data_IF_318499911971
#
_entry.id   IF_318499911971
#
_cell.length_a   1.000
_cell.length_b   1.000
_cell.length_c   1.000
_cell.angle_alpha   90.00
_cell.angle_beta   90.00
_cell.angle_gamma   90.00
#
_symmetry.space_group_name_H-M   'P 1'
#
loop_
_entity.id
_entity.type
_entity.pdbx_description
1 polymer ?
#
# COMPACT_ATOMS: atom_id res chain seq x y z
N UNK A 1 65.07 -20.37 -66.70
CA UNK A 1 65.29 -20.00 -65.47
C UNK A 1 64.05 -19.05 -65.32
N UNK A 2 63.93 -19.03 -63.67
CA UNK A 2 62.76 -18.63 -62.74
C UNK A 2 61.57 -19.05 -63.14
N UNK A 3 60.41 -20.26 -61.95
CA UNK A 3 59.63 -20.44 -62.17
C UNK A 3 58.41 -19.13 -61.13
N UNK A 4 57.19 -19.42 -60.95
CA UNK A 4 56.17 -18.33 -60.73
C UNK A 4 55.71 -19.56 -59.94
N UNK A 5 55.45 -18.94 -58.47
CA UNK A 5 54.81 -19.54 -57.51
C UNK A 5 53.86 -19.99 -56.99
N UNK A 6 53.04 -21.06 -56.46
CA UNK A 6 51.70 -21.11 -56.57
C UNK A 6 51.47 -21.04 -54.76
N UNK A 7 49.81 -19.93 -54.76
CA UNK A 7 49.43 -19.43 -53.69
C UNK A 7 49.02 -20.45 -52.90
N UNK A 8 50.05 -21.11 -52.00
CA UNK A 8 49.05 -21.99 -50.84
C UNK A 8 48.38 -21.33 -49.52
N UNK A 9 47.13 -21.77 -49.88
CA UNK A 9 46.21 -20.98 -48.84
C UNK A 9 46.27 -21.50 -47.50
N UNK A 10 47.05 -20.85 -46.43
CA UNK A 10 47.64 -20.77 -44.77
C UNK A 10 46.18 -21.15 -44.24
N UNK A 11 45.10 -22.23 -43.88
CA UNK A 11 44.07 -22.13 -43.02
C UNK A 11 44.90 -22.20 -41.44
N UNK A 12 44.36 -20.95 -40.81
CA UNK A 12 44.95 -20.68 -39.49
C UNK A 12 43.59 -21.62 -38.57
N UNK A 13 44.36 -22.88 -38.05
CA UNK A 13 43.92 -23.47 -36.69
C UNK A 13 44.04 -23.19 -35.52
N UNK A 14 43.32 -22.74 -34.52
CA UNK A 14 43.56 -22.50 -33.26
C UNK A 14 43.75 -23.85 -32.49
N UNK A 15 44.62 -23.87 -31.78
CA UNK A 15 45.13 -25.10 -30.43
C UNK A 15 44.18 -25.07 -29.61
N UNK A 16 43.13 -26.28 -29.60
CA UNK A 16 42.50 -26.48 -28.44
C UNK A 16 42.91 -26.79 -27.16
N UNK A 17 43.06 -25.88 -25.79
CA UNK A 17 43.95 -26.28 -24.86
C UNK A 17 42.90 -27.03 -23.77
N UNK A 18 43.05 -28.50 -24.25
CA UNK A 18 42.15 -29.44 -23.49
C UNK A 18 42.78 -29.32 -21.77
N UNK A 19 42.32 -28.46 -21.23
CA UNK A 19 42.74 -28.86 -19.77
C UNK A 19 42.29 -30.25 -18.73
N UNK A 20 43.25 -30.99 -18.66
CA UNK A 20 42.75 -32.40 -18.10
C UNK A 20 42.73 -32.67 -16.08
N UNK A 21 41.91 -31.81 -16.04
CA UNK A 21 41.30 -31.32 -14.58
C UNK A 21 41.14 -32.95 -13.67
N UNK A 22 42.15 -33.29 -13.13
CA UNK A 22 41.37 -34.71 -12.50
C UNK A 22 40.54 -34.44 -11.28
N UNK A 23 39.24 -35.34 -11.38
CA UNK A 23 38.18 -34.87 -10.26
C UNK A 23 38.77 -35.72 -9.10
N UNK A 24 39.29 -35.35 -8.36
CA UNK A 24 39.82 -35.92 -6.90
C UNK A 24 38.21 -36.24 -6.32
N UNK A 25 37.65 -37.69 -5.88
CA UNK A 25 36.71 -37.76 -5.85
C UNK A 25 36.76 -37.80 -3.98
N UNK A 26 36.21 -36.79 -3.40
CA UNK A 26 36.57 -36.81 -2.13
C UNK A 26 35.91 -37.81 -1.58
N UNK A 27 36.52 -38.81 -0.90
CA UNK A 27 35.78 -39.86 0.33
C UNK A 27 34.52 -39.41 1.14
N UNK A 28 33.22 -40.05 1.28
CA UNK A 28 32.05 -39.22 1.86
C UNK A 28 32.55 -38.79 3.47
N UNK A 29 32.59 -37.82 3.69
CA UNK A 29 32.52 -37.60 5.69
C UNK A 29 30.99 -38.31 6.25
N UNK A 30 31.10 -39.12 6.84
CA UNK A 30 29.93 -39.76 7.36
C UNK A 30 29.41 -38.82 8.47
N UNK A 31 28.34 -37.91 7.68
CA UNK A 31 27.16 -36.91 8.48
C UNK A 31 26.85 -37.05 9.85
N UNK A 32 27.21 -38.47 10.32
CA UNK A 32 25.89 -39.26 11.22
C UNK A 32 26.91 -38.92 12.16
N UNK A 33 28.22 -38.75 12.89
CA UNK A 33 28.70 -39.01 13.84
C UNK A 33 28.97 -37.65 14.13
N UNK A 34 28.67 -36.48 15.37
CA UNK A 34 28.73 -35.78 15.56
C UNK A 34 30.35 -35.37 16.18
N UNK A 35 31.13 -34.45 15.58
CA UNK A 35 31.90 -33.70 15.88
C UNK A 35 31.85 -32.84 17.10
N UNK A 36 32.83 -33.30 17.90
CA UNK A 36 33.03 -32.04 19.55
C UNK A 36 32.25 -30.74 19.75
N UNK A 37 32.71 -30.24 18.92
CA UNK A 37 32.26 -28.69 18.19
C UNK A 37 30.91 -28.87 17.72
N UNK A 38 29.94 -29.69 17.46
CA UNK A 38 28.60 -29.96 17.12
C UNK A 38 28.04 -29.76 18.38
N UNK A 39 28.37 -30.28 19.01
CA UNK A 39 27.37 -30.65 20.57
C UNK A 39 27.23 -29.68 21.51
N UNK A 40 28.26 -28.39 21.51
CA UNK A 40 28.33 -26.89 22.01
C UNK A 40 26.83 -26.12 21.13
N UNK A 41 27.31 -26.63 19.88
CA UNK A 41 26.11 -25.97 18.77
C UNK A 41 24.89 -26.58 18.59
N UNK A 42 24.89 -27.78 18.61
CA UNK A 42 23.52 -28.53 18.40
C UNK A 42 22.65 -28.89 19.71
N UNK A 43 22.10 -29.40 19.75
CA UNK A 43 20.78 -30.34 20.74
C UNK A 43 20.30 -31.02 19.74
N UNK A 44 19.84 -32.35 20.32
CA UNK A 44 19.70 -33.23 19.92
C UNK A 44 18.42 -33.85 20.23
N UNK A 45 17.28 -33.67 19.67
CA UNK A 45 15.74 -34.17 19.32
C UNK A 45 16.00 -35.49 20.11
N UNK A 46 15.33 -36.28 20.67
CA UNK A 46 14.97 -38.14 21.13
C UNK A 46 14.59 -38.55 20.10
N UNK A 47 15.17 -39.64 19.59
CA UNK A 47 14.29 -40.74 17.92
C UNK A 47 13.44 -41.15 18.62
N UNK A 48 12.18 -40.39 17.79
CA UNK A 48 10.75 -41.30 17.80
C UNK A 48 11.19 -42.21 16.86
N UNK A 49 9.78 -43.24 17.39
CA UNK A 49 9.54 -44.44 17.19
C UNK A 49 7.93 -44.63 16.11
N UNK A 50 8.12 -45.04 14.77
CA UNK A 50 7.23 -45.08 14.48
C UNK A 50 5.95 -46.42 14.20
N UNK A 51 4.91 -46.15 14.39
CA UNK A 51 3.95 -47.21 14.40
C UNK A 51 4.31 -48.52 13.83
N UNK A 52 4.91 -49.10 12.75
CA UNK A 52 5.65 -50.16 12.63
C UNK A 52 6.83 -50.48 13.46
N UNK A 53 7.02 -49.99 14.41
CA UNK A 53 8.67 -50.12 15.45
C UNK A 53 9.75 -49.54 15.13
N UNK A 54 9.62 -49.06 13.58
CA UNK A 54 11.08 -48.89 13.41
C UNK A 54 10.93 -47.24 14.06
N UNK A 55 12.55 -47.04 14.09
CA UNK A 55 13.25 -45.65 14.52
C UNK A 55 13.13 -44.22 13.75
N UNK A 56 12.62 -43.45 13.90
CA UNK A 56 13.58 -42.65 13.09
C UNK A 56 14.55 -41.75 13.19
N UNK A 57 15.30 -41.20 12.55
CA UNK A 57 16.77 -40.49 12.79
C UNK A 57 16.66 -39.53 13.75
N UNK A 58 17.27 -39.35 14.82
CA UNK A 58 17.56 -38.47 15.38
C UNK A 58 17.85 -36.64 15.13
N UNK A 59 17.23 -35.92 14.94
CA UNK A 59 17.24 -34.67 14.57
C UNK A 59 18.09 -33.66 15.55
N UNK A 60 19.23 -33.29 14.32
CA UNK A 60 19.48 -31.75 15.15
C UNK A 60 18.94 -30.70 15.21
N UNK A 61 18.94 -29.81 16.09
CA UNK A 61 18.60 -28.64 16.37
C UNK A 61 19.21 -27.30 16.63
N UNK A 62 19.57 -26.24 16.17
CA UNK A 62 20.23 -25.31 16.49
C UNK A 62 20.44 -25.24 18.08
N UNK A 63 21.14 -25.02 19.24
CA UNK A 63 20.88 -24.05 20.23
C UNK A 63 20.47 -22.98 21.10
N UNK A 64 19.07 -22.73 21.42
CA UNK A 64 18.43 -21.19 21.63
C UNK A 64 17.91 -21.27 20.16
N UNK A 65 17.34 -21.91 19.37
CA UNK A 65 16.27 -21.87 18.12
C UNK A 65 15.30 -21.89 18.81
N UNK A 66 14.25 -20.66 19.00
CA UNK A 66 13.31 -20.22 18.91
C UNK A 66 12.34 -20.50 17.83
N UNK A 67 11.21 -21.41 17.52
CA UNK A 67 10.28 -21.57 16.56
C UNK A 67 9.53 -20.58 16.51
N UNK A 68 9.32 -19.81 15.19
CA UNK A 68 9.04 -18.40 14.59
C UNK A 68 6.75 -18.75 14.89
N UNK A 69 6.38 -19.46 15.76
CA UNK A 69 5.53 -19.70 16.21
C UNK A 69 5.67 -18.58 17.85
N UNK A 70 6.97 -19.32 18.67
CA UNK A 70 7.19 -18.47 19.57
C UNK A 70 7.69 -17.37 19.70
N UNK A 71 8.38 -17.10 18.57
CA UNK A 71 8.87 -15.99 18.49
C UNK A 71 8.10 -14.18 18.28
N UNK A 72 8.93 -13.81 19.26
CA UNK A 72 7.81 -12.50 19.57
C UNK A 72 7.45 -11.83 18.39
N UNK A 73 6.38 -11.79 17.79
CA UNK A 73 5.81 -10.99 16.50
C UNK A 73 5.73 -9.69 16.97
N UNK A 74 6.28 -8.85 16.77
CA UNK A 74 6.65 -7.26 16.81
C UNK A 74 5.29 -6.60 16.84
N UNK A 75 4.76 -6.13 18.31
CA UNK A 75 3.29 -5.32 18.22
C UNK A 75 3.95 -4.30 18.49
N UNK A 76 3.59 -3.57 17.34
CA UNK A 76 3.55 -1.94 16.76
C UNK A 76 2.86 -1.31 18.54
N UNK A 77 1.61 -1.51 18.63
CA UNK A 77 1.09 -1.23 20.16
C UNK A 77 1.18 -1.25 21.50
N UNK A 78 2.10 -2.30 21.46
CA UNK A 78 2.83 -2.27 23.03
C UNK A 78 4.17 -1.98 23.13
N UNK A 79 4.80 -1.22 22.40
CA UNK A 79 6.35 -0.84 22.51
C UNK A 79 6.34 0.84 23.37
N UNK A 80 4.96 1.38 23.42
CA UNK A 80 5.09 2.39 23.48
C UNK A 80 5.28 3.17 25.14
N UNK A 81 5.05 2.17 25.65
CA UNK A 81 5.31 2.17 27.33
C UNK A 81 6.93 1.52 27.43
N UNK A 82 7.11 2.75 28.07
CA UNK A 82 8.64 2.84 29.21
C UNK A 82 9.94 2.69 27.81
N UNK A 83 10.14 3.26 27.11
CA UNK A 83 11.31 4.14 26.65
C UNK A 83 11.50 5.52 27.35
N UNK A 84 12.27 4.98 28.40
CA UNK A 84 12.43 6.27 29.21
C UNK A 84 13.80 7.49 27.98
N UNK A 85 13.82 8.46 28.07
CA UNK A 85 14.74 9.71 27.02
C UNK A 85 16.22 9.29 27.82
N UNK A 86 17.21 8.33 26.78
CA UNK A 86 18.22 8.39 26.82
C UNK A 86 18.95 9.63 27.26
N UNK A 87 19.35 9.69 29.05
CA UNK A 87 19.71 10.73 29.79
C UNK A 87 19.50 11.33 31.38
N UNK A 88 17.85 10.64 30.95
CA UNK A 88 17.43 10.76 32.65
C UNK A 88 17.29 10.06 33.67
N UNK A 89 17.51 10.80 34.48
CA UNK A 89 18.01 9.30 35.99
C UNK A 89 16.28 9.13 36.46
N UNK A 90 16.75 7.57 36.49
CA UNK A 90 15.59 6.82 36.77
C UNK A 90 14.50 7.36 38.59
N UNK A 91 15.41 7.87 39.12
CA UNK A 91 14.35 8.27 39.96
C UNK A 91 13.80 9.69 40.64
N UNK A 92 13.58 9.97 39.66
CA UNK A 92 13.16 11.52 39.26
C UNK A 92 11.19 11.33 39.46
N UNK A 93 10.88 11.69 40.41
CA UNK A 93 8.92 11.10 40.56
C UNK A 93 8.53 11.95 39.72
N UNK A 94 8.01 11.47 38.31
CA UNK A 94 7.89 12.61 37.38
C UNK A 94 5.83 12.90 37.78
N UNK A 95 5.32 14.25 38.13
CA UNK A 95 4.26 14.11 38.44
C UNK A 95 2.96 13.77 37.16
N UNK A 96 2.46 13.15 37.67
CA UNK A 96 1.13 12.77 35.98
C UNK A 96 0.85 13.47 35.35
N UNK A 97 1.42 14.52 34.94
CA UNK A 97 0.72 15.77 34.08
C UNK A 97 -0.31 15.31 32.69
N UNK A 98 -0.92 15.63 32.87
CA UNK A 98 -1.99 14.67 31.73
C UNK A 98 -1.49 15.01 29.99
N UNK A 99 -1.93 14.09 29.19
CA UNK A 99 -1.30 14.49 27.79
C UNK A 99 -2.09 15.18 26.79
N UNK A 100 -1.74 16.96 26.76
CA UNK A 100 -1.74 17.76 26.18
C UNK A 100 -0.41 17.69 25.45
N UNK A 101 -0.97 17.43 23.86
CA UNK A 101 0.30 17.55 22.90
C UNK A 101 0.71 19.26 22.91
N UNK A 102 1.92 19.37 22.17
CA UNK A 102 2.32 20.67 21.99
C UNK A 102 1.39 21.73 21.47
N UNK A 103 0.86 21.19 21.00
CA UNK A 103 -0.28 22.27 19.81
C UNK A 103 -1.19 22.74 21.04
N UNK A 104 -2.19 21.70 21.70
CA UNK A 104 -2.75 22.10 22.64
C UNK A 104 -2.36 23.60 24.14
N UNK A 105 -1.25 23.12 24.25
CA UNK A 105 -0.66 24.06 25.04
C UNK A 105 -0.40 25.60 24.31
N UNK A 106 -0.25 25.27 22.96
CA UNK A 106 -0.28 26.68 22.49
C UNK A 106 -1.63 27.06 22.25
N UNK A 107 -2.52 26.72 21.36
CA UNK A 107 -4.25 26.67 21.69
C UNK A 107 -4.19 27.77 23.23
N UNK A 108 -3.89 26.67 24.20
CA UNK A 108 -4.52 27.38 25.60
C UNK A 108 -3.86 28.97 25.77
N UNK A 109 -2.20 28.83 25.45
CA UNK A 109 -1.98 30.53 25.54
C UNK A 109 -2.43 31.49 24.83
N UNK A 110 -3.01 31.12 23.70
CA UNK A 110 -3.49 32.32 22.45
C UNK A 110 -4.74 32.45 23.57
N UNK A 111 -5.72 31.44 23.93
CA UNK A 111 -6.99 31.70 24.36
C UNK A 111 -7.05 32.61 25.84
N UNK A 112 -6.40 32.36 26.58
CA UNK A 112 -5.37 33.10 27.69
C UNK A 112 -5.19 34.21 27.67
N UNK A 113 -4.47 34.79 26.17
CA UNK A 113 -4.07 36.03 26.21
C UNK A 113 -5.41 36.61 25.82
N UNK A 114 -6.39 36.39 24.93
CA UNK A 114 -7.17 36.97 24.28
C UNK A 114 -8.54 37.34 25.36
N UNK A 115 -8.72 36.30 26.69
CA UNK A 115 -9.48 36.84 27.86
C UNK A 115 -8.67 37.84 28.49
N UNK A 116 -7.10 37.80 28.58
CA UNK A 116 -6.55 38.95 29.64
C UNK A 116 -6.86 40.38 28.49
N UNK A 117 -6.73 39.92 27.30
CA UNK A 117 -6.83 41.56 27.10
C UNK A 117 -8.45 41.92 26.33
N UNK A 118 -9.50 40.98 27.00
CA UNK A 118 -10.75 41.59 27.37
C UNK A 118 -10.94 41.62 29.10
N UNK A 119 -10.09 41.86 29.68
CA UNK A 119 -10.57 42.00 31.49
C UNK A 119 -9.13 42.79 31.73
N UNK A 120 -8.88 44.13 30.82
CA UNK A 120 -8.05 45.04 31.23
C UNK A 120 -8.50 46.09 30.38
N UNK A 121 -9.71 46.90 30.71
CA UNK A 121 -10.12 48.06 30.54
C UNK A 121 -11.79 48.12 31.06
N UNK A 122 -12.02 48.58 32.24
CA UNK A 122 -12.60 49.74 32.35
C UNK A 122 -12.66 50.96 32.27
N UNK A 123 -13.06 51.99 32.10
CA UNK A 123 -14.17 52.65 32.43
C UNK A 123 -14.87 53.80 31.35
N UNK A 124 -16.11 54.43 31.67
CA UNK A 124 -16.78 55.69 30.82
C UNK A 124 -17.29 55.31 29.19
N UNK A 125 -18.56 54.70 29.09
CA UNK A 125 -19.58 55.14 28.63
C UNK A 125 -19.69 55.20 27.17
N UNK A 126 -21.10 54.91 25.98
CA UNK A 126 -22.23 55.00 26.36
C UNK A 126 -23.05 53.49 25.72
N UNK A 127 -23.73 53.31 26.19
CA UNK A 127 -24.78 52.37 25.25
C UNK A 127 -25.39 53.32 24.38
N UNK A 128 -25.96 52.47 22.50
CA UNK A 128 -27.35 50.93 23.15
C UNK A 128 -27.28 50.48 21.74
N UNK A 129 -27.81 49.05 21.54
CA UNK A 129 -29.12 48.76 21.97
C UNK A 129 -28.66 47.08 21.96
N UNK A 130 -29.21 46.28 23.10
CA UNK A 130 -28.96 44.40 22.36
C UNK A 130 -29.60 43.82 23.52
N UNK A 131 -30.97 43.01 23.13
CA UNK A 131 -31.99 42.37 23.77
C UNK A 131 -31.82 40.94 23.72
N UNK A 132 -30.56 40.28 24.55
CA UNK A 132 -31.66 39.44 25.59
C UNK A 132 -32.20 38.05 25.05
N UNK A 133 -31.81 37.55 25.17
CA UNK A 133 -32.34 35.82 25.02
C UNK A 133 -31.72 33.87 26.12
N UNK A 134 -31.29 34.49 27.25
CA UNK A 134 -30.94 33.46 27.97
C UNK A 134 -31.63 33.37 29.44
N UNK A 135 -32.76 32.22 29.20
CA UNK A 135 -33.45 31.01 30.08
C UNK A 135 -33.04 29.72 29.83
N UNK A 136 -32.79 28.95 31.51
CA UNK A 136 -32.44 28.11 31.90
C UNK A 136 -33.56 27.39 33.18
N UNK A 137 -33.95 26.13 33.11
CA UNK A 137 -34.46 25.48 34.55
C UNK A 137 -34.70 23.92 34.13
N UNK A 138 -34.15 23.20 34.56
CA UNK A 138 -34.99 22.08 35.30
C UNK A 138 -35.62 20.59 34.48
N UNK A 139 -35.60 19.72 35.33
CA UNK A 139 -35.07 18.99 35.97
C UNK A 139 -35.75 17.06 36.24
N UNK A 140 -34.95 16.31 36.82
CA UNK A 140 -35.20 15.49 37.53
C UNK A 140 -36.19 14.09 36.72
N UNK A 141 -35.62 12.79 36.61
CA UNK A 141 -35.76 11.71 36.52
C UNK A 141 -35.48 10.65 35.75
N UNK A 142 -34.51 9.61 36.90
CA UNK A 142 -35.07 9.02 37.87
C UNK A 142 -36.59 8.05 37.95
N UNK A 143 -35.60 6.36 37.15
CA UNK A 143 -35.90 4.99 38.28
C UNK A 143 -35.33 4.09 37.51
N UNK A 144 -34.52 3.27 37.98
CA UNK A 144 -34.25 1.84 37.70
C UNK A 144 -34.86 0.77 37.31
N UNK A 145 -34.24 -0.30 36.38
CA UNK A 145 -34.80 -1.85 36.27
C UNK A 145 -33.56 -2.18 35.34
N UNK A 146 -33.61 -3.46 35.31
CA UNK A 146 -32.42 -4.64 35.44
C UNK A 146 -33.34 -5.36 34.82
N UNK A 147 -32.53 -6.45 33.14
CA UNK A 147 -33.23 -7.55 32.90
C UNK A 147 -32.20 -8.00 31.86
N UNK A 148 -31.53 -9.12 31.79
CA UNK A 148 -31.24 -10.45 30.53
C UNK A 148 -31.22 -11.63 31.05
N UNK A 149 -30.86 -12.79 29.75
CA UNK A 149 -30.15 -12.23 28.33
C UNK A 149 -32.01 -13.02 27.97
N UNK A 150 -32.16 -14.06 26.75
CA UNK A 150 -31.02 -14.51 26.08
C UNK A 150 -31.42 -15.10 24.44
N UNK A 151 -30.95 -15.39 23.54
CA UNK A 151 -30.88 -16.26 21.84
C UNK A 151 -31.99 -15.52 21.14
N UNK A 152 -31.64 -15.92 19.63
CA UNK A 152 -30.27 -16.86 19.00
C UNK A 152 -30.60 -15.85 17.44
N UNK A 153 -30.14 -17.00 16.19
CA UNK A 153 -29.36 -16.67 15.36
C UNK A 153 -29.43 -16.24 13.89
N UNK A 154 -28.99 -15.36 12.98
CA UNK A 154 -28.74 -15.55 11.75
C UNK A 154 -28.17 -14.39 11.00
N UNK A 155 -26.91 -14.05 11.35
CA UNK A 155 -26.63 -14.85 9.31
C UNK A 155 -26.90 -13.23 8.19
N UNK A 156 -26.06 -12.93 7.73
CA UNK A 156 -24.88 -13.23 7.03
C UNK A 156 -23.98 -12.16 6.65
N UNK A 157 -22.92 -12.51 6.30
CA UNK A 157 -22.19 -11.46 5.74
C UNK A 157 -21.32 -10.49 5.12
N UNK A 158 -20.47 -9.85 5.96
CA UNK A 158 -19.62 -8.73 5.59
C UNK A 158 -17.80 -9.22 5.44
N UNK A 159 -17.56 -10.12 4.71
CA UNK A 159 -16.26 -10.51 4.26
C UNK A 159 -15.47 -9.73 3.52
N UNK A 160 -14.80 -8.67 4.14
CA UNK A 160 -13.80 -7.59 3.83
C UNK A 160 -12.59 -8.42 3.37
N UNK A 161 -12.63 -9.07 2.21
CA UNK A 161 -11.33 -9.76 1.65
C UNK A 161 -9.84 -8.80 1.62
N UNK A 162 -8.92 -8.86 2.33
CA UNK A 162 -8.03 -8.02 2.59
C UNK A 162 -7.09 -8.19 1.40
N UNK A 163 -7.95 -7.89 0.23
CA UNK A 163 -6.59 -7.62 -1.04
C UNK A 163 -6.18 -6.44 -0.89
N UNK A 164 -5.09 -5.78 -0.63
CA UNK A 164 -4.53 -4.66 -0.74
C UNK A 164 -5.05 -3.44 -1.96
N UNK A 165 -5.66 -2.83 -1.11
CA UNK A 165 -6.78 -1.68 -2.02
C UNK A 165 -5.89 -1.53 -3.32
N UNK A 166 -6.51 -1.76 -4.91
CA UNK A 166 -5.97 -1.96 -6.23
C UNK A 166 -5.77 -0.11 -6.36
N UNK A 167 -4.93 0.18 -6.89
CA UNK A 167 -4.95 1.93 -7.67
C UNK A 167 -6.11 2.49 -7.68
N UNK A 168 -6.83 1.53 -8.44
CA UNK A 168 -8.06 2.45 -8.74
C UNK A 168 -8.77 2.14 -7.86
N UNK A 169 -9.43 1.45 -6.79
CA UNK A 169 -10.10 1.07 -5.84
C UNK A 169 -9.13 2.84 -4.35
N UNK A 170 -7.86 2.84 -4.76
CA UNK A 170 -7.12 4.36 -4.01
C UNK A 170 -7.97 5.58 -4.39
N UNK A 171 -7.76 5.62 -6.24
CA UNK A 171 -8.35 6.67 -6.46
C UNK A 171 -9.61 6.95 -6.38
N UNK A 172 -10.58 5.77 -6.96
CA UNK A 172 -12.31 6.12 -6.44
C UNK A 172 -12.09 6.28 -4.62
N UNK A 173 -11.86 5.87 -3.76
CA UNK A 173 -12.14 6.25 -2.40
C UNK A 173 -11.29 7.73 -2.20
N UNK A 174 -10.48 8.31 -3.15
CA UNK A 174 -10.36 9.98 -2.40
C UNK A 174 -10.97 10.82 -3.85
N UNK A 175 -11.47 9.85 -4.89
CA UNK A 175 -12.61 10.85 -5.27
C UNK A 175 -14.27 11.16 -5.12
N UNK A 176 -14.17 10.02 -4.77
CA UNK A 176 -15.36 10.27 -3.61
C UNK A 176 -15.58 10.29 -2.29
N UNK A 177 -14.44 10.80 -1.46
CA UNK A 177 -14.36 11.70 -0.62
C UNK A 177 -14.20 13.16 -1.55
N UNK A 178 -13.83 13.52 -2.22
CA UNK A 178 -13.95 14.73 -3.28
C UNK A 178 -15.16 15.30 -3.12
N UNK A 179 -15.97 14.33 -4.19
CA UNK A 179 -17.40 14.37 -3.92
C UNK A 179 -18.07 14.96 -3.12
N UNK A 180 -17.72 14.53 -1.79
CA UNK A 180 -18.43 14.26 -0.73
C UNK A 180 -17.86 16.17 -0.02
N UNK A 181 -17.09 16.35 -0.17
CA UNK A 181 -16.60 17.18 0.20
C UNK A 181 -17.46 18.92 -0.25
N UNK A 182 -17.79 18.07 -2.06
CA UNK A 182 -18.33 19.16 -2.55
C UNK A 182 -19.81 19.20 -2.40
N UNK A 183 -20.66 17.93 -2.39
CA UNK A 183 -21.61 18.01 -1.56
C UNK A 183 -21.90 18.95 -0.39
N UNK A 184 -21.30 18.42 0.32
CA UNK A 184 -20.99 19.15 1.88
C UNK A 184 -20.76 21.17 1.81
N UNK A 185 -20.34 21.33 0.38
CA UNK A 185 -20.24 22.56 0.11
C UNK A 185 -21.85 23.27 -0.57
N UNK A 186 -22.34 22.79 -1.79
CA UNK A 186 -23.86 22.88 -2.20
C UNK A 186 -24.55 23.18 -1.55
N UNK A 187 -24.41 21.90 -0.13
CA UNK A 187 -25.67 22.52 0.86
C UNK A 187 -25.30 23.47 1.41
N UNK A 188 -23.90 23.82 1.99
CA UNK A 188 -23.80 24.98 2.91
C UNK A 188 -24.06 26.25 2.16
N UNK A 189 -24.04 26.49 0.48
CA UNK A 189 -24.24 27.55 -0.52
C UNK A 189 -26.14 27.61 -0.41
N UNK A 190 -26.73 25.97 -1.05
CA UNK A 190 -28.34 26.54 -0.54
C UNK A 190 -28.66 26.72 0.78
N UNK A 191 -27.79 26.52 1.85
CA UNK A 191 -28.31 26.90 3.71
C UNK A 191 -27.98 28.46 3.38
N UNK A 192 -28.06 29.48 2.49
CA UNK A 192 -27.65 30.82 2.56
C UNK A 192 -25.88 31.12 2.88
N UNK A 193 -25.04 30.11 3.16
CA UNK A 193 -24.14 30.44 3.59
C UNK A 193 -22.68 31.20 2.07
N UNK A 194 -22.34 32.00 2.41
CA UNK A 194 -21.61 33.56 1.73
C UNK A 194 -20.25 32.16 1.54
N UNK A 195 -20.07 31.81 0.28
CA UNK A 195 -18.82 30.34 -0.21
C UNK A 195 -17.82 31.64 -0.77
N UNK A 196 -16.70 31.16 -0.98
CA UNK A 196 -15.44 31.98 -1.57
C UNK A 196 -15.31 31.50 -2.84
N UNK A 197 -15.41 31.73 -4.03
CA UNK A 197 -14.68 32.02 -5.09
C UNK A 197 -13.90 30.47 -5.33
N UNK A 198 -13.10 30.44 -4.74
CA UNK A 198 -12.33 28.98 -4.58
C UNK A 198 -13.33 28.13 -4.12
N UNK A 199 -14.36 27.98 -3.35
CA UNK A 199 -15.09 27.18 -3.01
C UNK A 199 -16.26 27.09 -3.98
N UNK A 200 -17.23 28.05 -4.77
CA UNK A 200 -17.96 28.13 -5.83
C UNK A 200 -17.12 27.32 -7.27
N UNK A 201 -15.83 27.49 -7.22
CA UNK A 201 -15.27 26.73 -8.29
C UNK A 201 -14.75 25.52 -7.94
N UNK A 202 -14.74 25.24 -6.53
CA UNK A 202 -15.32 23.22 -6.32
C UNK A 202 -16.35 23.13 -6.73
N UNK A 203 -17.43 23.48 -6.11
CA UNK A 203 -18.84 23.34 -7.02
C UNK A 203 -18.90 22.84 -8.46
N UNK A 204 -18.11 24.38 -8.94
CA UNK A 204 -18.72 23.76 -10.48
C UNK A 204 -17.64 22.83 -11.09
N UNK A 205 -17.11 22.66 -10.25
CA UNK A 205 -16.00 21.55 -10.78
C UNK A 205 -16.82 19.86 -10.56
N UNK A 206 -17.43 19.90 -9.62
CA UNK A 206 -18.64 18.52 -9.57
C UNK A 206 -18.47 17.70 -10.50
N UNK A 207 -19.46 17.96 -11.83
CA UNK A 207 -19.55 16.90 -12.13
C UNK A 207 -18.29 16.61 -13.65
N UNK A 208 -17.39 17.45 -13.21
CA UNK A 208 -16.26 16.67 -13.98
C UNK A 208 -15.60 15.78 -13.03
N UNK A 209 -15.76 15.88 -11.38
CA UNK A 209 -15.67 14.57 -10.68
C UNK A 209 -16.14 13.76 -10.33
N UNK A 210 -17.66 13.97 -10.94
CA UNK A 210 -18.30 12.66 -11.19
C UNK A 210 -17.73 11.99 -12.22
N UNK A 211 -17.64 12.41 -13.76
CA UNK A 211 -17.22 11.92 -14.60
C UNK A 211 -15.81 11.06 -14.58
N UNK A 212 -15.07 11.96 -13.68
CA UNK A 212 -13.75 10.80 -13.15
C UNK A 212 -14.05 10.12 -12.47
N UNK A 213 -14.87 10.03 -11.35
CA UNK A 213 -15.75 8.80 -10.85
C UNK A 213 -15.81 7.53 -12.16
N UNK A 214 -16.77 7.97 -12.55
CA UNK A 214 -17.64 7.34 -13.61
C UNK A 214 -16.59 5.92 -14.50
N UNK A 215 -15.49 7.64 -15.10
CA UNK A 215 -14.40 6.55 -15.55
C UNK A 215 -13.61 5.51 -15.03
N UNK A 216 -13.39 5.52 -14.06
CA UNK A 216 -12.56 4.71 -12.97
C UNK A 216 -13.40 3.63 -12.26
N UNK A 217 -14.83 3.69 -11.91
CA UNK A 217 -15.95 3.01 -12.04
C UNK A 217 -15.90 1.97 -13.26
N UNK A 218 -15.94 1.94 -14.52
CA UNK A 218 -16.25 1.46 -15.58
C UNK A 218 -14.91 0.56 -16.00
N UNK A 219 -13.89 1.16 -15.19
CA UNK A 219 -12.58 0.23 -15.67
C UNK A 219 -11.75 -0.94 -14.29
N UNK A 220 -12.85 -0.89 -13.14
CA UNK A 220 -12.82 -1.95 -12.26
C UNK A 220 -11.57 -2.33 -11.75
N UNK A 221 -11.45 -3.48 -10.81
CA UNK A 221 -9.87 -4.18 -10.32
C UNK A 221 -9.25 -4.57 -11.69
N UNK A 222 -9.46 -4.20 -12.92
CA UNK A 222 -8.77 -4.75 -13.63
C UNK A 222 -6.74 -4.08 -14.20
N UNK A 223 -6.36 -4.86 -14.28
CA UNK A 223 -4.96 -4.52 -14.33
C UNK A 223 -4.65 -3.52 -15.19
N UNK A 224 -4.41 -2.26 -15.42
CA UNK A 224 -4.39 -1.65 -16.66
C UNK A 224 -2.79 -1.44 -16.92
N UNK A 225 -1.82 -2.06 -16.20
CA UNK A 225 -0.62 -2.53 -16.83
C UNK A 225 -0.58 -3.53 -17.58
N UNK A 226 -0.91 -4.71 -17.34
CA UNK A 226 -1.72 -5.79 -18.27
C UNK A 226 -1.94 -5.32 -19.51
N UNK A 227 -3.33 -4.55 -19.38
CA UNK A 227 -3.31 -4.06 -20.50
C UNK A 227 -3.06 -2.81 -21.72
N UNK A 228 -2.09 -1.97 -20.57
CA UNK A 228 -1.39 -1.54 -21.68
C UNK A 228 0.08 -2.24 -22.11
N UNK A 229 0.41 -3.10 -21.44
CA UNK A 229 1.71 -4.06 -22.20
C UNK A 229 0.67 -5.33 -22.87
N UNK A 230 -0.18 -5.50 -23.18
CA UNK A 230 -0.93 -6.35 -24.51
C UNK A 230 -1.55 -4.97 -25.22
N UNK A 231 -1.93 -4.26 -25.07
CA UNK A 231 -2.15 -3.26 -26.39
C UNK A 231 -0.83 -3.01 -27.13
N UNK A 232 -0.02 -2.47 -26.20
CA UNK A 232 1.34 -1.93 -27.01
C UNK A 232 2.19 -3.46 -27.64
N UNK A 233 1.89 -4.34 -27.25
CA UNK A 233 2.28 -5.76 -28.36
C UNK A 233 1.16 -5.89 -29.30
N UNK A 234 -0.24 -5.77 -29.55
CA UNK A 234 -1.01 -5.68 -30.89
C UNK A 234 -0.59 -4.61 -31.48
N UNK A 235 -0.27 -3.16 -31.44
CA UNK A 235 0.25 -2.18 -31.64
C UNK A 235 1.36 -2.54 -32.40
N UNK A 236 2.56 -2.73 -32.25
CA UNK A 236 3.60 -3.55 -32.64
C UNK A 236 3.06 -4.55 -33.92
N UNK A 237 2.53 -5.54 -33.31
CA UNK A 237 2.18 -6.10 -34.57
C UNK A 237 1.65 -5.84 -35.81
N UNK A 238 0.43 -4.92 -35.42
CA UNK A 238 -0.17 -4.05 -36.54
C UNK A 238 0.92 -3.07 -37.35
N UNK A 239 1.58 -2.51 -36.33
CA UNK A 239 2.60 -2.38 -37.42
C UNK A 239 3.83 -2.19 -38.62
N UNK A 240 3.98 -3.85 -37.71
CA UNK A 240 4.88 -5.06 -38.91
C UNK A 240 3.60 -5.59 -39.94
N UNK A 241 2.72 -5.72 -39.65
CA UNK A 241 1.46 -6.21 -40.48
C UNK A 241 1.43 -4.64 -41.54
N UNK A 242 1.38 -3.48 -41.22
CA UNK A 242 1.60 -2.45 -41.96
C UNK A 242 2.85 -2.04 -42.93
N UNK A 243 3.47 -2.38 -42.13
CA UNK A 243 5.25 -2.31 -42.92
C UNK A 243 5.43 -3.66 -43.77
N UNK A 244 4.81 -4.50 -44.08
CA UNK A 244 4.46 -5.59 -44.95
C UNK A 244 3.31 -4.92 -46.04
N UNK A 245 2.62 -4.57 -45.74
CA UNK A 245 1.38 -4.35 -46.52
C UNK A 245 2.45 -2.95 -47.40
N UNK A 246 2.94 -2.31 -46.90
CA UNK A 246 4.14 -1.18 -47.48
C UNK A 246 5.10 -1.71 -48.40
N UNK A 247 5.77 -2.87 -48.17
CA UNK A 247 6.45 -3.94 -49.09
C UNK A 247 5.77 -4.15 -50.33
N UNK A 248 4.14 -4.09 -50.22
CA UNK A 248 3.58 -4.71 -51.08
C UNK A 248 2.78 -6.39 -51.06
N UNK A 249 3.50 -6.68 -49.88
CA UNK A 249 2.34 -7.57 -49.42
C UNK A 249 1.09 -8.17 -49.36
N UNK A 250 0.50 -9.22 -49.85
CA UNK A 250 -1.08 -8.84 -49.91
C UNK A 250 -1.75 -9.75 -48.48
N UNK A 251 -2.12 -8.88 -47.74
CA UNK A 251 -2.61 -9.23 -46.32
C UNK A 251 -4.19 -9.92 -46.53
N UNK A 252 -4.25 -11.09 -45.65
CA UNK A 252 -5.64 -11.48 -45.64
C UNK A 252 -6.41 -10.74 -44.97
N UNK A 253 -7.75 -10.94 -45.00
CA UNK A 253 -8.82 -10.34 -44.77
C UNK A 253 -9.08 -10.24 -43.00
N UNK A 254 -8.23 -10.99 -42.28
CA UNK A 254 -8.01 -10.99 -41.02
C UNK A 254 -6.84 -9.73 -40.56
N UNK A 255 -5.88 -9.88 -41.21
CA UNK A 255 -4.84 -8.74 -40.93
C UNK A 255 -5.14 -7.45 -41.77
N UNK A 256 -6.26 -7.36 -42.46
CA UNK A 256 -6.44 -6.38 -42.99
C UNK A 256 -7.33 -5.95 -41.71
N UNK A 257 -8.17 -6.84 -41.24
CA UNK A 257 -8.91 -5.90 -40.34
C UNK A 257 -8.32 -5.53 -38.99
N UNK A 258 -7.62 -6.49 -38.74
CA UNK A 258 -6.18 -5.67 -37.77
C UNK A 258 -5.91 -4.05 -37.90
N UNK A 259 -5.46 -4.01 -39.24
CA UNK A 259 -5.18 -2.42 -39.39
C UNK A 259 -6.21 -1.58 -39.44
N UNK A 260 -7.48 -1.90 -39.80
CA UNK A 260 -8.62 -0.88 -39.92
C UNK A 260 -9.01 -0.87 -38.23
N UNK A 261 -8.65 -1.85 -37.31
CA UNK A 261 -8.44 -1.79 -35.56
C UNK A 261 -7.36 -0.71 -35.26
N UNK A 262 -6.43 -0.51 -35.70
CA UNK A 262 -5.56 0.33 -35.08
C UNK A 262 -5.81 1.39 -34.31
N UNK A 263 -6.81 2.39 -34.47
CA UNK A 263 -6.59 3.70 -34.66
C UNK A 263 -7.50 3.59 -33.26
N UNK A 264 -8.73 2.40 -33.06
CA UNK A 264 -9.40 2.01 -31.74
C UNK A 264 -8.53 1.76 -30.79
N UNK A 265 -7.50 0.28 -31.40
CA UNK A 265 -6.36 0.18 -30.31
C UNK A 265 -5.44 1.06 -29.50
N UNK A 266 -4.94 1.61 -30.61
CA UNK A 266 -4.18 3.22 -30.50
C UNK A 266 -5.09 4.17 -29.09
N UNK A 267 -6.34 4.63 -29.56
CA UNK A 267 -6.88 5.18 -28.43
C UNK A 267 -7.26 4.50 -27.36
N UNK A 268 -7.47 3.04 -27.07
CA UNK A 268 -7.97 2.60 -25.74
C UNK A 268 -6.39 2.40 -25.29
N UNK A 269 -5.63 2.21 -25.70
CA UNK A 269 -3.88 2.12 -25.53
C UNK A 269 -3.60 3.63 -24.33
N UNK A 270 -3.52 4.63 -25.43
CA UNK A 270 -3.49 6.40 -24.86
C UNK A 270 -4.33 6.71 -23.31
N UNK A 271 -5.65 5.93 -23.97
CA UNK A 271 -6.39 6.37 -22.29
C UNK A 271 -6.16 5.24 -21.34
N UNK A 272 -5.93 4.15 -21.38
CA UNK A 272 -5.32 3.59 -20.33
C UNK A 272 -3.92 3.58 -19.69
N UNK A 273 -3.12 4.28 -20.60
CA UNK A 273 -2.04 5.34 -20.24
C UNK A 273 -2.33 6.65 -19.73
N UNK A 274 -3.11 7.52 -20.19
CA UNK A 274 -3.42 8.84 -19.19
C UNK A 274 -4.02 8.49 -18.25
N UNK A 275 -4.49 7.38 -18.04
CA UNK A 275 -5.37 7.07 -16.62
C UNK A 275 -4.00 6.43 -15.83
N UNK A 276 -3.51 5.53 -16.15
CA UNK A 276 -2.11 5.33 -15.65
C UNK A 276 -1.45 6.47 -14.64
N UNK A 277 -1.25 7.81 -15.69
CA UNK A 277 -0.58 8.91 -15.20
C UNK A 277 -1.00 9.76 -14.29
N UNK A 278 -2.23 9.47 -14.17
CA UNK A 278 -3.14 10.14 -13.07
C UNK A 278 -3.11 9.23 -12.11
N UNK A 279 -2.53 7.92 -12.25
CA UNK A 279 -2.60 7.44 -10.66
C UNK A 279 -1.26 7.72 -9.39
#
# INVERSE_FOLDING_TARGET
DIPLPHHSAQTRRHPAHRTSASIRTFKGMDTNNPTVADEEMYEMLPQSRRPDGSLRPAVRVKKGYVPPEEQEKYDRWKSEAQVGVVGADPDAEVPKASAGSKTAAKNAKRNARRKAEQQADPEAETGENGVRGQLATSAKSTAPAATSPPAAPASDSAQESQKGDSEVEKKLKNLRKRLKQIVDLEEKMMNGATLNADQCSKVAAKPAVEADIAKWEALGDTDIEKRVKALKKKTRQIEELEERQKKGEVLNVDQQGKLVAKQAILSEMQTLEEMLAKM
#
